data_IF_000337298173
#
_entry.id   IF_000337298173
#
_cell.length_a   1.000
_cell.length_b   1.000
_cell.length_c   1.000
_cell.angle_alpha   90.00
_cell.angle_beta   90.00
_cell.angle_gamma   90.00
#
_symmetry.space_group_name_H-M   'P 1'
#
loop_
_entity.id
_entity.type
_entity.pdbx_description
1 polymer ?
#
# COMPACT_ATOMS: atom_id res chain seq x y z
N UNK A 1 5.56 -22.35 -40.78
CA UNK A 1 6.27 -21.40 -40.12
C UNK A 1 5.62 -20.87 -39.01
N UNK A 2 6.00 -21.34 -37.99
CA UNK A 2 4.71 -21.29 -36.52
C UNK A 2 6.56 -20.40 -35.70
N UNK A 3 6.41 -19.34 -35.13
CA UNK A 3 6.98 -19.19 -34.07
C UNK A 3 6.59 -19.66 -32.53
N UNK A 4 7.25 -20.19 -31.84
CA UNK A 4 7.04 -21.13 -31.03
C UNK A 4 7.40 -20.14 -29.48
N UNK A 5 6.71 -19.58 -28.91
CA UNK A 5 6.70 -18.64 -27.52
C UNK A 5 7.62 -17.97 -27.64
N UNK A 6 7.04 -16.61 -27.12
CA UNK A 6 8.03 -15.77 -25.78
C UNK A 6 5.94 -15.50 -25.20
N UNK A 7 5.47 -16.00 -25.17
CA UNK A 7 4.44 -16.03 -23.90
C UNK A 7 5.28 -15.84 -22.68
N UNK A 8 5.61 -14.13 -22.59
CA UNK A 8 6.26 -13.77 -21.58
C UNK A 8 5.32 -13.39 -20.56
N UNK A 9 4.61 -14.91 -19.36
CA UNK A 9 4.08 -14.88 -18.24
C UNK A 9 4.81 -14.00 -17.18
N UNK A 10 3.72 -13.01 -16.60
CA UNK A 10 4.25 -12.27 -15.70
C UNK A 10 4.54 -12.82 -14.69
N UNK A 11 5.53 -12.51 -13.64
CA UNK A 11 6.04 -13.26 -12.77
C UNK A 11 6.13 -12.42 -11.45
N UNK A 12 5.29 -13.19 -10.63
CA UNK A 12 5.01 -12.51 -9.47
C UNK A 12 6.33 -12.66 -8.07
N UNK A 13 6.59 -11.57 -7.98
CA UNK A 13 7.60 -11.28 -6.56
C UNK A 13 6.77 -10.70 -5.15
N UNK A 14 7.34 -11.54 -4.07
CA UNK A 14 7.10 -10.89 -2.85
C UNK A 14 8.07 -9.77 -1.82
N UNK A 15 8.23 -8.94 -2.06
CA UNK A 15 8.73 -7.73 -1.47
C UNK A 15 8.51 -7.27 0.05
N UNK A 16 9.22 -7.17 1.37
CA UNK A 16 9.34 -6.54 2.39
C UNK A 16 10.13 -5.55 2.38
N UNK A 17 8.98 -4.78 2.70
CA UNK A 17 9.28 -2.63 3.03
C UNK A 17 9.32 -2.49 4.24
N UNK A 18 10.18 -1.66 4.87
CA UNK A 18 10.32 -0.91 6.25
C UNK A 18 9.73 0.36 5.69
N UNK A 19 8.29 0.94 6.11
CA UNK A 19 7.67 1.96 6.39
C UNK A 19 7.75 2.83 7.78
N UNK A 20 7.79 4.16 7.62
CA UNK A 20 8.14 5.44 8.77
C UNK A 20 6.74 5.86 8.77
N UNK A 21 6.27 5.22 9.96
CA UNK A 21 4.96 6.43 10.07
C UNK A 21 5.36 7.49 11.23
N UNK A 22 4.52 8.34 10.92
CA UNK A 22 4.30 9.83 11.93
C UNK A 22 3.47 9.52 13.35
N UNK A 23 3.70 9.01 14.33
CA UNK A 23 2.58 9.24 15.44
C UNK A 23 2.66 10.71 15.89
N UNK A 24 1.13 11.12 16.21
CA UNK A 24 0.70 12.36 17.20
C UNK A 24 -0.33 11.79 18.08
N UNK A 25 0.05 12.54 19.40
CA UNK A 25 -1.21 12.48 20.32
C UNK A 25 -2.19 12.89 20.61
N UNK A 26 -3.26 12.69 20.35
CA UNK A 26 -4.68 13.65 20.64
C UNK A 26 -5.13 14.22 21.62
N UNK A 27 -4.71 15.02 22.58
CA UNK A 27 -4.95 15.14 23.78
C UNK A 27 -6.47 15.54 24.04
N UNK A 28 -7.31 16.49 22.80
CA UNK A 28 -8.61 16.84 22.83
C UNK A 28 -9.71 15.23 23.05
N UNK A 29 -9.50 14.49 22.02
CA UNK A 29 -10.14 13.61 21.59
C UNK A 29 -9.16 11.90 22.20
N UNK A 30 -8.37 12.34 23.05
CA UNK A 30 -7.91 11.21 23.53
C UNK A 30 -7.19 10.20 22.54
N UNK A 31 -6.06 9.31 22.58
CA UNK A 31 -5.24 8.48 21.99
C UNK A 31 -4.14 8.78 21.44
N UNK A 32 -4.36 8.59 19.92
CA UNK A 32 -3.22 9.03 18.96
C UNK A 32 -3.78 9.00 17.69
N UNK A 33 -3.00 9.43 16.85
CA UNK A 33 -3.42 9.83 15.12
C UNK A 33 -1.51 9.25 14.43
N UNK A 34 -2.24 8.90 13.17
CA UNK A 34 -0.71 8.25 12.25
C UNK A 34 -0.79 8.47 11.00
N UNK A 35 0.43 8.25 10.47
CA UNK A 35 0.26 8.50 9.04
C UNK A 35 1.81 8.12 8.00
N UNK A 36 1.48 7.67 7.43
CA UNK A 36 2.76 7.00 6.55
C UNK A 36 2.96 8.63 5.36
N UNK A 37 4.18 9.08 5.69
CA UNK A 37 4.27 10.03 4.29
C UNK A 37 4.62 9.59 3.54
N UNK A 38 5.72 8.29 2.95
CA UNK A 38 5.82 7.63 2.08
C UNK A 38 4.15 7.30 1.37
N UNK A 39 3.57 6.83 2.15
CA UNK A 39 1.61 6.41 1.36
C UNK A 39 0.91 7.73 1.11
N UNK A 40 0.43 8.56 0.29
CA UNK A 40 -0.44 9.58 0.47
C UNK A 40 -1.45 8.92 0.86
N UNK A 41 -2.26 10.16 1.69
CA UNK A 41 -3.25 9.24 2.33
C UNK A 41 -3.96 8.06 3.04
N UNK A 42 -2.37 7.41 3.44
CA UNK A 42 -2.67 6.36 4.42
C UNK A 42 -2.61 6.85 5.50
N UNK A 43 -3.65 7.10 6.27
CA UNK A 43 -3.97 7.44 7.86
C UNK A 43 -4.71 6.87 8.59
N UNK A 44 -4.46 6.59 10.05
CA UNK A 44 -5.31 5.73 10.62
C UNK A 44 -5.10 6.38 12.17
N UNK A 45 -5.96 5.92 13.27
CA UNK A 45 -5.82 6.43 14.59
C UNK A 45 -5.99 5.11 15.60
N UNK A 46 -5.88 5.41 16.53
CA UNK A 46 -5.89 4.09 17.70
C UNK A 46 -6.35 5.07 19.18
N UNK A 47 -7.05 4.07 20.09
CA UNK A 47 -6.39 4.63 21.17
C UNK A 47 -5.00 4.17 22.11
N UNK A 48 -4.36 3.34 21.55
CA UNK A 48 -3.18 2.96 22.07
C UNK A 48 -2.07 2.74 20.97
N UNK A 49 -0.97 3.10 21.28
CA UNK A 49 0.18 2.98 20.41
C UNK A 49 0.08 1.82 19.53
N UNK A 50 -0.36 0.18 19.80
CA UNK A 50 -0.13 -1.14 19.73
C UNK A 50 -1.81 -1.33 18.54
N UNK A 51 -2.42 -0.64 19.07
CA UNK A 51 -3.74 -0.63 18.13
C UNK A 51 -2.99 0.27 16.99
N UNK A 52 -2.68 1.97 17.12
CA UNK A 52 -2.20 2.52 16.00
C UNK A 52 -1.42 1.48 15.04
N UNK A 53 -0.03 0.83 15.82
CA UNK A 53 0.51 0.13 14.46
C UNK A 53 0.07 -1.25 13.82
N UNK A 54 -1.00 -1.57 14.57
CA UNK A 54 -1.85 -2.84 13.87
C UNK A 54 -2.94 -2.15 12.82
N UNK A 55 -3.57 -1.10 12.93
CA UNK A 55 -4.22 -0.39 11.84
C UNK A 55 -3.39 0.51 10.92
N UNK A 56 -1.73 0.69 11.18
CA UNK A 56 -1.15 0.98 10.05
C UNK A 56 -0.63 -0.01 9.46
N UNK A 57 -0.58 -1.15 9.60
CA UNK A 57 0.10 -2.26 8.75
C UNK A 57 -1.45 -2.71 8.05
N UNK A 58 -2.50 -2.67 8.62
CA UNK A 58 -3.63 -2.84 7.64
C UNK A 58 -3.99 -1.81 6.64
N UNK A 59 -3.74 -0.73 7.01
CA UNK A 59 -4.05 0.10 5.99
C UNK A 59 -2.57 0.54 4.87
N UNK A 60 -1.18 0.22 4.88
CA UNK A 60 -0.36 0.44 4.81
C UNK A 60 -0.53 -1.57 3.41
N UNK A 61 -1.16 -2.21 4.04
CA UNK A 61 -1.47 -3.30 2.87
C UNK A 61 -2.15 -3.57 2.35
N UNK A 62 -3.15 -2.53 2.48
CA UNK A 62 -4.43 -2.12 1.72
C UNK A 62 -3.82 -1.08 0.27
N UNK A 63 -3.24 0.05 1.11
CA UNK A 63 -2.85 0.61 0.23
C UNK A 63 -2.23 0.48 -1.03
N UNK A 64 -0.90 -0.54 -1.04
CA UNK A 64 0.03 -0.71 -1.77
C UNK A 64 -0.94 -2.02 -2.28
N UNK A 65 -1.64 -2.68 -2.32
CA UNK A 65 -2.78 -3.64 -2.43
C UNK A 65 -3.13 -3.28 -4.15
N UNK A 66 -4.06 -1.78 -3.55
CA UNK A 66 -4.90 -1.17 -4.58
C UNK A 66 -4.10 -0.66 -5.68
N UNK A 67 -2.59 0.08 -5.32
CA UNK A 67 -1.56 0.71 -5.96
C UNK A 67 -0.98 -0.25 -7.07
N UNK A 68 -0.84 -1.65 -6.55
CA UNK A 68 -0.35 -2.24 -7.49
C UNK A 68 -1.06 -3.19 -8.49
N UNK A 69 -2.89 -3.07 -8.05
CA UNK A 69 -3.53 -3.70 -9.23
C UNK A 69 -3.86 -2.51 -9.95
N UNK A 70 -4.01 -0.94 -9.63
CA UNK A 70 -3.63 0.08 -10.28
C UNK A 70 -2.60 -0.09 -11.87
N UNK A 71 -1.90 -0.84 -11.41
CA UNK A 71 -0.28 -0.69 -12.10
C UNK A 71 -1.03 -1.46 -13.66
N UNK A 72 -1.37 -2.84 -12.83
CA UNK A 72 -1.41 -4.29 -13.58
C UNK A 72 -2.64 -3.90 -14.69
N UNK A 73 -3.17 -3.45 -14.51
CA UNK A 73 -4.50 -2.93 -15.33
C UNK A 73 -4.37 -1.96 -16.17
N UNK A 74 -3.24 -0.95 -15.96
CA UNK A 74 -2.92 0.17 -16.58
C UNK A 74 -1.77 -1.20 -17.97
N UNK A 75 -1.43 -1.98 -17.85
CA UNK A 75 -0.12 -2.56 -18.64
C UNK A 75 -0.53 -3.13 -19.47
N UNK A 76 -2.17 -3.76 -19.18
CA UNK A 76 -3.01 -4.41 -19.74
C UNK A 76 -4.09 -4.34 -20.56
N UNK A 77 -4.13 -2.85 -20.43
CA UNK A 77 -5.10 -1.75 -21.36
C UNK A 77 -4.22 -0.99 -21.99
N UNK A 78 -3.90 -1.22 -22.97
CA UNK A 78 -2.65 -0.47 -23.63
C UNK A 78 -3.46 0.74 -24.56
N UNK A 79 -4.03 1.97 -23.36
CA UNK A 79 -4.92 2.93 -23.85
C UNK A 79 -4.06 4.48 -23.82
N UNK A 80 -3.52 4.70 -24.48
CA UNK A 80 -3.38 6.36 -24.24
C UNK A 80 -5.18 6.91 -24.91
N UNK A 81 -4.76 8.20 -24.34
CA UNK A 81 -6.09 8.79 -24.80
C UNK A 81 -7.30 9.02 -23.55
#
# INVERSE_FOLDING_TARGET
MSDPATSTSPVVVDVAVNLTAIVRPEPEAGGYSASIPALPGCHTQGETLDEVRANLREAAEGWLAVAHEDGVVRDATGQTT
#
